data_IF_392548883089
#
_entry.id   IF_392548883089
#
_cell.length_a   1.000
_cell.length_b   1.000
_cell.length_c   1.000
_cell.angle_alpha   90.00
_cell.angle_beta   90.00
_cell.angle_gamma   90.00
#
_symmetry.space_group_name_H-M   'P 1'
#
loop_
_entity.id
_entity.type
_entity.pdbx_description
1 polymer ?
#
# COMPACT_ATOMS: atom_id res chain seq x y z
N UNK A 1 -11.35 -52.61 -18.76
CA UNK A 1 -11.96 -51.92 -19.23
C UNK A 1 -12.93 -51.35 -19.44
N UNK A 2 -13.22 -49.88 -19.04
CA UNK A 2 -14.09 -48.90 -19.15
C UNK A 2 -13.47 -47.73 -20.00
N UNK A 3 -13.96 -47.03 -21.00
CA UNK A 3 -13.94 -45.81 -21.74
C UNK A 3 -14.94 -44.81 -21.49
N UNK A 4 -14.53 -44.10 -20.65
CA UNK A 4 -15.46 -42.70 -20.80
C UNK A 4 -15.56 -42.07 -19.63
N UNK A 5 -14.63 -41.87 -18.64
CA UNK A 5 -14.77 -40.63 -17.49
C UNK A 5 -14.21 -39.76 -17.67
N UNK A 6 -13.59 -39.00 -18.71
CA UNK A 6 -12.71 -37.89 -19.17
C UNK A 6 -13.45 -37.12 -18.70
N UNK A 7 -13.38 -36.46 -17.12
CA UNK A 7 -13.79 -34.76 -17.31
C UNK A 7 -13.66 -34.85 -15.56
N UNK A 8 -12.91 -34.19 -14.94
CA UNK A 8 -12.00 -32.99 -14.77
C UNK A 8 -11.09 -32.73 -13.57
N UNK A 9 -9.86 -32.17 -13.82
CA UNK A 9 -8.52 -32.10 -12.72
C UNK A 9 -9.41 -31.33 -11.37
N UNK A 10 -9.00 -32.46 -10.59
CA UNK A 10 -9.30 -31.71 -8.86
C UNK A 10 -8.19 -30.09 -8.85
N UNK A 11 -8.96 -29.36 -9.33
CA UNK A 11 -8.24 -27.79 -8.94
C UNK A 11 -9.22 -26.57 -8.58
N UNK A 12 -9.70 -27.61 -7.03
CA UNK A 12 -10.46 -26.83 -6.42
C UNK A 12 -9.44 -25.84 -5.82
N UNK A 13 -8.34 -25.05 -5.51
CA UNK A 13 -7.82 -24.80 -4.56
C UNK A 13 -8.53 -24.03 -3.25
N UNK A 14 -8.51 -24.38 -1.99
CA UNK A 14 -9.04 -23.89 -1.05
C UNK A 14 -8.93 -22.07 -0.60
N UNK A 15 -9.89 -21.48 -1.23
CA UNK A 15 -10.10 -19.97 -0.42
C UNK A 15 -8.63 -19.15 0.23
N UNK A 16 -7.43 -19.16 -0.78
CA UNK A 16 -6.67 -18.13 -0.29
C UNK A 16 -6.13 -17.94 -1.84
N UNK A 17 -6.36 -17.65 -3.46
CA UNK A 17 -5.70 -16.93 -4.35
C UNK A 17 -4.73 -16.02 -3.90
N UNK A 18 -3.57 -17.02 -4.14
CA UNK A 18 -2.39 -15.59 -4.03
C UNK A 18 -2.20 -14.58 -4.47
N UNK A 19 -3.05 -13.50 -4.05
CA UNK A 19 -3.66 -12.23 -4.77
C UNK A 19 -1.68 -11.90 -4.89
N UNK A 20 -1.01 -11.78 -5.96
CA UNK A 20 0.00 -11.21 -6.91
C UNK A 20 1.12 -11.34 -5.90
N UNK A 21 2.16 -12.63 -5.67
CA UNK A 21 3.56 -11.66 -5.91
C UNK A 21 3.47 -10.76 -4.43
N UNK A 22 4.46 -10.91 -3.40
CA UNK A 22 5.45 -10.06 -3.12
C UNK A 22 5.47 -9.04 -4.11
N UNK A 23 4.53 -7.82 -3.98
CA UNK A 23 5.36 -6.98 -4.50
C UNK A 23 6.98 -6.71 -3.75
N UNK A 24 7.36 -7.02 -4.59
CA UNK A 24 9.23 -6.76 -4.73
C UNK A 24 9.45 -6.12 -2.72
N UNK A 25 10.08 -7.07 -2.46
CA UNK A 25 10.63 -6.21 -0.92
C UNK A 25 11.87 -5.48 -1.36
N UNK A 26 11.95 -4.59 -1.78
CA UNK A 26 12.69 -3.53 -2.52
C UNK A 26 12.31 -2.40 -3.64
N UNK A 27 10.67 -2.69 -3.95
CA UNK A 27 11.36 -1.39 -4.68
C UNK A 27 10.12 -0.16 -4.18
N UNK A 28 11.19 1.03 -4.04
CA UNK A 28 10.51 2.08 -3.72
C UNK A 28 9.68 2.67 -4.58
N UNK A 29 8.77 2.12 -5.22
CA UNK A 29 7.81 2.81 -6.36
C UNK A 29 6.68 3.63 -5.59
N UNK A 30 6.51 4.49 -5.56
CA UNK A 30 5.92 5.43 -4.47
C UNK A 30 4.24 5.03 -5.17
N UNK A 31 3.32 4.81 -4.09
CA UNK A 31 2.23 4.48 -4.56
C UNK A 31 1.52 5.67 -5.21
N UNK A 32 0.82 5.91 -5.97
CA UNK A 32 0.07 7.15 -6.81
C UNK A 32 -0.48 7.88 -5.50
N UNK A 33 -0.26 8.87 -5.73
CA UNK A 33 -1.56 10.24 -4.56
C UNK A 33 -2.97 9.90 -5.10
N UNK A 34 -3.36 9.58 -6.30
CA UNK A 34 -4.50 8.86 -6.64
C UNK A 34 -4.96 8.45 -5.99
N UNK A 35 -4.46 6.75 -5.94
CA UNK A 35 -4.52 5.64 -5.26
C UNK A 35 -4.99 5.99 -3.82
N UNK A 36 -3.91 6.49 -3.27
CA UNK A 36 -4.07 6.87 -1.73
C UNK A 36 -5.15 7.28 -1.53
N UNK A 37 -5.54 8.36 -2.22
CA UNK A 37 -6.46 9.49 -1.95
C UNK A 37 -8.21 8.32 -2.40
N UNK A 38 -8.42 7.36 -3.49
CA UNK A 38 -9.56 6.61 -3.73
C UNK A 38 -9.21 5.55 -2.44
N UNK A 39 -8.24 5.43 -1.29
CA UNK A 39 -8.13 3.83 -0.81
C UNK A 39 -8.67 5.12 0.72
N UNK A 40 -8.50 6.32 0.91
CA UNK A 40 -9.20 6.69 1.92
C UNK A 40 -10.88 7.23 1.99
N UNK A 41 -10.87 7.67 0.43
CA UNK A 41 -12.42 8.12 0.06
C UNK A 41 -13.35 6.45 0.44
N UNK A 42 -13.02 5.81 -0.46
CA UNK A 42 -13.56 4.45 0.02
C UNK A 42 -13.70 4.01 1.42
N UNK A 43 -12.68 4.00 2.57
CA UNK A 43 -12.79 3.90 3.95
C UNK A 43 -13.32 5.10 4.85
N UNK A 44 -13.44 6.31 4.16
CA UNK A 44 -14.58 7.26 4.68
C UNK A 44 -16.16 6.82 4.37
N UNK A 45 -16.49 5.72 3.00
CA UNK A 45 -17.50 5.86 2.94
C UNK A 45 -18.01 3.82 3.70
N UNK A 46 -17.14 3.96 4.52
CA UNK A 46 -17.69 2.57 5.46
C UNK A 46 -16.66 0.95 4.37
N UNK A 47 -16.37 1.27 3.23
CA UNK A 47 -15.89 0.01 2.83
C UNK A 47 -14.73 -0.42 3.55
N UNK A 48 -15.28 -1.66 3.66
CA UNK A 48 -14.04 -2.95 4.51
C UNK A 48 -12.65 -2.65 3.77
N UNK A 49 -11.63 -3.58 4.39
CA UNK A 49 -10.10 -3.38 3.82
C UNK A 49 -10.21 -4.76 3.04
N UNK A 50 -10.86 -5.38 2.70
CA UNK A 50 -10.76 -6.60 1.95
C UNK A 50 -11.61 -6.47 0.83
N UNK A 51 -12.76 -5.41 0.63
CA UNK A 51 -13.29 -4.76 -0.32
C UNK A 51 -12.35 -3.61 -1.17
N UNK A 52 -11.58 -2.86 -0.49
CA UNK A 52 -11.04 -2.12 -0.69
C UNK A 52 -9.53 -2.64 -1.36
N UNK A 53 -9.08 -3.75 -0.86
CA UNK A 53 -7.77 -4.49 -1.11
C UNK A 53 -8.36 -5.07 -2.80
N UNK A 54 -9.81 -6.03 -2.96
CA UNK A 54 -9.75 -6.27 -4.67
C UNK A 54 -9.89 -4.81 -5.86
N UNK A 55 -10.80 -3.93 -5.23
CA UNK A 55 -11.14 -2.68 -5.99
C UNK A 55 -9.83 -2.45 -6.62
N UNK A 56 -8.79 -2.12 -6.04
CA UNK A 56 -7.75 -1.53 -6.08
C UNK A 56 -6.37 -2.56 -6.42
N UNK A 57 -6.55 -3.72 -6.25
CA UNK A 57 -5.69 -4.59 -6.65
C UNK A 57 -4.47 -4.58 -5.51
N UNK A 58 -4.61 -3.91 -4.43
CA UNK A 58 -3.64 -3.34 -2.92
C UNK A 58 -3.60 -4.56 -2.37
N UNK A 59 -2.39 -4.89 -1.58
CA UNK A 59 -2.56 -5.95 -0.81
C UNK A 59 -3.17 -5.53 0.56
N UNK A 60 -4.06 -5.98 1.36
CA UNK A 60 -4.88 -5.70 2.45
C UNK A 60 -3.64 -4.77 3.86
N UNK A 61 -2.40 -5.18 3.46
CA UNK A 61 -1.38 -4.43 4.45
C UNK A 61 -1.19 -3.14 4.16
N UNK A 62 -1.23 -2.99 2.76
CA UNK A 62 -0.94 -1.59 2.06
C UNK A 62 -2.27 -1.22 2.47
N UNK A 63 -3.50 -1.28 1.95
CA UNK A 63 -5.07 -0.49 2.36
C UNK A 63 -4.54 0.12 3.91
N UNK A 64 -4.48 -0.89 4.89
CA UNK A 64 -4.01 -0.90 6.55
C UNK A 64 -3.21 0.22 6.61
N UNK A 65 -2.12 0.15 6.40
CA UNK A 65 -0.89 1.28 5.73
C UNK A 65 -1.20 2.55 5.87
N UNK A 66 -1.70 2.97 4.46
CA UNK A 66 -2.55 3.91 4.14
C UNK A 66 -3.41 4.77 5.06
N UNK A 67 -4.65 4.07 5.30
CA UNK A 67 -5.50 4.48 6.77
C UNK A 67 -5.18 4.52 7.66
N UNK A 68 -3.91 4.10 8.57
CA UNK A 68 -3.07 4.24 9.58
C UNK A 68 -2.58 5.26 9.74
N UNK A 69 -1.76 5.64 8.44
CA UNK A 69 -0.85 7.27 8.19
C UNK A 69 -1.81 8.01 8.15
N UNK A 70 -2.68 8.23 7.57
CA UNK A 70 -4.03 8.96 7.59
C UNK A 70 -5.14 9.20 8.15
N UNK A 71 -5.34 8.50 9.63
CA UNK A 71 -5.87 8.23 10.93
C UNK A 71 -4.59 9.42 11.86
N UNK A 72 -3.11 9.28 11.25
CA UNK A 72 -2.46 9.68 12.07
C UNK A 72 -1.40 11.20 11.51
N UNK A 73 -2.03 11.59 10.35
CA UNK A 73 -1.31 12.74 10.06
C UNK A 73 -2.10 13.85 9.22
N UNK A 74 -3.68 13.17 8.95
CA UNK A 74 -4.34 13.51 8.31
C UNK A 74 -4.61 14.14 6.62
N UNK A 75 -3.10 13.35 6.42
CA UNK A 75 -2.34 13.21 4.74
C UNK A 75 -2.18 12.18 3.76
N UNK A 76 -2.53 11.94 2.69
CA UNK A 76 -2.27 11.10 1.98
C UNK A 76 -1.20 11.40 1.14
N UNK A 77 -0.37 12.69 0.90
CA UNK A 77 1.05 13.22 0.37
C UNK A 77 2.24 12.36 0.86
N UNK A 78 3.03 11.99 1.06
CA UNK A 78 4.52 11.95 1.11
C UNK A 78 5.05 13.41 2.22
N UNK A 79 4.99 13.41 3.28
CA UNK A 79 5.76 14.63 4.02
C UNK A 79 7.18 14.25 3.72
N UNK A 80 7.57 15.56 3.53
CA UNK A 80 9.56 15.38 3.31
C UNK A 80 9.83 14.41 5.12
N UNK A 81 11.01 14.06 4.53
CA UNK A 81 11.23 13.31 5.36
C UNK A 81 11.86 14.34 6.71
N UNK A 82 11.51 14.43 7.86
CA UNK A 82 12.38 15.42 8.85
C UNK A 82 13.46 15.37 8.82
N UNK A 83 14.11 16.08 8.26
CA UNK A 83 15.92 16.26 8.10
C UNK A 83 16.11 16.01 9.33
N UNK A 84 17.73 15.82 9.55
CA UNK A 84 18.48 16.06 11.04
C UNK A 84 18.55 17.65 10.90
N UNK A 85 18.17 18.25 12.10
CA UNK A 85 18.30 19.69 12.24
C UNK A 85 19.55 19.87 11.69
N UNK A 86 20.39 20.89 11.11
CA UNK A 86 21.43 21.22 10.82
C UNK A 86 22.09 21.97 11.81
N UNK A 87 22.66 21.77 12.85
CA UNK A 87 23.57 22.89 13.42
C UNK A 87 24.36 24.02 13.36
N UNK A 88 23.41 24.87 12.70
CA UNK A 88 24.55 25.81 12.50
C UNK A 88 25.31 26.35 13.50
N UNK A 89 26.61 26.63 13.40
CA UNK A 89 27.36 27.36 14.43
C UNK A 89 27.46 28.89 14.17
N UNK A 90 27.43 29.78 15.40
CA UNK A 90 27.62 30.78 15.10
C UNK A 90 28.71 31.32 13.87
N UNK A 91 29.78 30.48 13.63
CA UNK A 91 30.85 30.06 12.69
C UNK A 91 30.31 30.00 10.95
N UNK A 92 28.83 29.37 11.30
CA UNK A 92 28.82 29.18 9.57
C UNK A 92 27.81 30.62 9.45
N UNK A 93 26.80 30.99 10.39
CA UNK A 93 25.98 32.36 9.56
C UNK A 93 26.95 33.26 9.29
N UNK A 94 27.99 34.06 10.16
CA UNK A 94 28.93 34.41 9.79
C UNK A 94 29.68 34.87 8.04
N UNK A 95 29.35 33.71 7.76
CA UNK A 95 30.43 33.18 6.08
C UNK A 95 28.82 33.07 4.88
N UNK A 96 27.32 33.24 5.70
CA UNK A 96 26.44 33.83 4.65
C UNK A 96 26.01 35.23 4.26
N UNK A 97 26.67 35.82 4.78
CA UNK A 97 26.70 37.70 4.63
C UNK A 97 27.79 38.00 3.64
#
# INVERSE_FOLDING_TARGET
>A
MNPGDSALPASHPPTNERHSYMVSMGRTKELSKAIRDKTVEGHKAGKGYKTLSKELDLPVSTVGSIIRKWKAYGTTVNLPRPGQPFKVSSRAEARLV
#
